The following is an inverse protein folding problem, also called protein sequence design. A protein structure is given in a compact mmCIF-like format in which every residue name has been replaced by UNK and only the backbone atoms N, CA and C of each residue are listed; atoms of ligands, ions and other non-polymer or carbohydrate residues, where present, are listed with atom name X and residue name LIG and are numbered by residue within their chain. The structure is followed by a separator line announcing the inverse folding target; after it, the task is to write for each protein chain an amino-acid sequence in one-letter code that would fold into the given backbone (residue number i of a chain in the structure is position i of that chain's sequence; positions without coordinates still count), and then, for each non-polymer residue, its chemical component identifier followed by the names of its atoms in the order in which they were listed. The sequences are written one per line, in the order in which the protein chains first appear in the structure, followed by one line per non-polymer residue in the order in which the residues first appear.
data_IF_281894326291
#
_entry.id   IF_281894326291
#
_cell.length_a   1.000
_cell.length_b   1.000
_cell.length_c   1.000
_cell.angle_alpha   90.00
_cell.angle_beta   90.00
_cell.angle_gamma   90.00
#
_symmetry.space_group_name_H-M   'P 1'
#
loop_
_entity.id
_entity.type
_entity.pdbx_description
1 polymer ?
#
# COMPACT_ATOMS: atom_id res chain seq x y z
N UNK A 1 -5.11 22.45 3.56
CA UNK A 1 -3.94 21.29 3.84
C UNK A 1 -3.97 20.82 2.73
N UNK A 2 -2.76 21.09 1.85
CA UNK A 2 -2.04 20.22 0.74
C UNK A 2 -1.61 19.29 1.05
N UNK A 3 -1.65 18.27 -0.09
CA UNK A 3 -1.13 16.68 -0.51
C UNK A 3 0.08 16.93 -1.42
N UNK A 4 0.31 17.95 -1.40
CA UNK A 4 1.37 17.98 -2.63
C UNK A 4 2.62 17.07 -2.78
N UNK A 5 3.25 17.16 -3.78
CA UNK A 5 4.44 16.26 -4.32
C UNK A 5 5.20 15.85 -3.50
N UNK A 6 5.80 17.48 -2.54
CA UNK A 6 6.47 17.11 -0.92
C UNK A 6 5.97 15.79 -0.06
N UNK A 7 4.99 16.14 0.27
CA UNK A 7 4.28 15.52 1.21
C UNK A 7 4.27 13.88 0.48
N UNK A 8 3.77 13.67 -0.74
CA UNK A 8 4.08 12.09 -1.30
C UNK A 8 5.56 11.63 -1.19
N UNK A 9 6.24 12.20 -1.45
CA UNK A 9 7.56 11.54 -1.52
C UNK A 9 8.30 11.24 0.01
N UNK A 10 7.24 12.08 0.94
CA UNK A 10 8.14 11.82 2.07
C UNK A 10 6.98 10.68 2.91
N UNK A 11 5.73 10.47 2.21
CA UNK A 11 5.18 9.22 2.82
C UNK A 11 5.30 8.20 1.84
N UNK A 12 5.88 7.98 1.24
CA UNK A 12 6.36 6.71 0.24
C UNK A 12 7.68 6.56 0.68
N UNK A 13 8.79 7.39 1.08
CA UNK A 13 9.57 7.10 1.86
C UNK A 13 9.62 6.22 3.24
N UNK A 14 8.52 6.36 3.67
CA UNK A 14 7.98 5.88 4.79
C UNK A 14 7.29 4.56 4.75
N UNK A 15 6.68 4.19 3.44
CA UNK A 15 6.36 3.00 3.22
C UNK A 15 6.94 1.83 2.76
N UNK A 16 7.85 2.41 1.79
CA UNK A 16 8.87 1.40 0.89
C UNK A 16 9.51 0.25 1.92
N UNK A 17 10.57 0.74 3.46
CA UNK A 17 10.43 -0.43 3.96
C UNK A 17 9.62 -1.49 4.59
N UNK A 18 8.22 -1.08 4.58
CA UNK A 18 7.18 -1.79 5.28
C UNK A 18 7.09 -2.96 3.94
N UNK A 19 6.63 -2.49 2.66
CA UNK A 19 7.11 -3.39 1.40
C UNK A 19 7.88 -3.91 0.99
N UNK A 20 9.58 -3.61 1.52
CA UNK A 20 10.85 -4.53 1.18
C UNK A 20 10.82 -5.47 2.36
N UNK A 21 10.07 -5.58 3.72
CA UNK A 21 10.24 -6.20 4.75
C UNK A 21 9.27 -7.13 4.17
N UNK A 22 7.89 -6.98 3.30
CA UNK A 22 7.25 -8.03 3.28
C UNK A 22 7.58 -9.58 1.77
N UNK A 23 8.52 -8.62 1.00
CA UNK A 23 9.77 -9.73 0.17
C UNK A 23 8.61 -9.74 -0.77
N UNK A 24 7.48 -9.20 -1.43
CA UNK A 24 6.47 -10.14 -2.19
C UNK A 24 6.85 -9.25 -3.23
N UNK A 25 7.92 -8.73 -3.78
CA UNK A 25 8.42 -7.60 -4.91
C UNK A 25 7.58 -6.53 -5.34
N UNK A 26 6.98 -6.00 -4.19
CA UNK A 26 6.50 -4.89 -4.49
C UNK A 26 7.16 -3.78 -5.74
N UNK A 27 6.49 -3.21 -6.05
CA UNK A 27 7.31 -2.12 -7.39
C UNK A 27 6.44 -1.01 -6.75
N UNK A 28 6.74 0.12 -6.42
CA UNK A 28 6.15 1.71 -7.11
C UNK A 28 6.19 2.05 -8.41
N UNK A 29 4.95 2.22 -8.78
CA UNK A 29 4.49 3.09 -9.93
C UNK A 29 4.93 4.79 -9.58
N UNK A 30 5.11 5.26 -8.87
CA UNK A 30 5.57 6.89 -8.76
C UNK A 30 4.51 7.85 -8.29
N UNK A 31 4.74 9.09 -8.25
CA UNK A 31 3.64 10.06 -7.99
C UNK A 31 3.29 10.86 -9.24
N UNK A 32 2.10 11.20 -9.52
CA UNK A 32 1.14 11.76 -10.38
C UNK A 32 1.46 13.26 -9.60
N UNK A 33 1.46 14.21 -10.75
CA UNK A 33 0.75 15.73 -10.20
C UNK A 33 0.10 16.09 -10.79
N UNK A 34 -1.31 16.62 -10.49
CA UNK A 34 -1.32 16.53 -8.70
C UNK A 34 -1.18 15.36 -8.04
N UNK A 35 -0.97 14.79 -6.95
CA UNK A 35 -0.93 13.86 -6.39
C UNK A 35 -2.13 12.91 -6.01
N UNK A 36 -2.48 12.27 -6.51
CA UNK A 36 -4.33 11.71 -6.56
C UNK A 36 -4.37 9.96 -5.42
N UNK A 37 -3.44 9.65 -5.99
CA UNK A 37 -2.82 8.29 -5.29
C UNK A 37 -1.56 7.68 -5.50
N UNK A 38 -0.91 7.26 -4.36
CA UNK A 38 0.31 5.62 -4.43
C UNK A 38 -0.13 4.82 -5.12
N UNK A 39 0.51 4.44 -5.51
CA UNK A 39 -0.02 2.43 -6.19
C UNK A 39 1.69 1.95 -5.74
N UNK A 40 1.76 0.79 -5.41
CA UNK A 40 2.81 -0.47 -5.32
C UNK A 40 1.45 -1.66 -5.75
N UNK A 41 2.35 -2.30 -6.56
CA UNK A 41 2.35 -3.53 -7.88
C UNK A 41 3.28 -4.81 -7.14
N UNK A 42 1.95 -6.04 -7.04
CA UNK A 42 3.64 -6.91 -5.88
C UNK A 42 3.20 -8.44 -7.16
N UNK A 43 4.01 -9.14 -6.92
CA UNK A 43 4.04 -10.35 -7.68
C UNK A 43 2.91 -11.42 -7.70
N UNK A 44 1.92 -11.77 -7.77
CA UNK A 44 0.83 -12.14 -7.32
C UNK A 44 1.41 -14.02 -6.18
N UNK A 45 2.27 -14.84 -6.94
CA UNK A 45 2.88 -15.78 -6.90
C UNK A 45 3.54 -15.36 -5.76
N UNK A 46 4.81 -14.55 -5.61
CA UNK A 46 5.36 -13.80 -4.40
C UNK A 46 4.41 -13.83 -3.05
N UNK A 47 3.46 -13.00 -3.14
CA UNK A 47 2.67 -12.46 -2.53
C UNK A 47 1.99 -13.58 -1.69
N UNK A 48 0.90 -14.63 -2.44
CA UNK A 48 0.58 -16.13 -2.55
C UNK A 48 1.34 -16.89 -1.30
N UNK A 49 2.85 -16.73 -1.53
CA UNK A 49 3.50 -17.89 -0.92
C UNK A 49 3.66 -16.94 0.31
N UNK A 50 3.83 -15.67 0.32
CA UNK A 50 4.13 -15.00 2.31
C UNK A 50 2.92 -15.41 2.65
N UNK A 51 1.85 -14.59 2.12
CA UNK A 51 0.21 -14.69 2.75
C UNK A 51 -0.67 -15.51 2.11
N UNK A 52 -0.40 -17.24 2.30
CA UNK A 52 -0.83 -18.34 1.64
C UNK A 52 -2.82 -18.39 2.49
N UNK A 53 -2.79 -17.36 3.32
CA UNK A 53 -4.37 -17.24 3.95
C UNK A 53 -4.67 -15.74 3.16
N UNK A 54 -4.52 -15.14 2.25
CA UNK A 54 -4.88 -14.03 1.67
C UNK A 54 -5.79 -13.93 0.58
N UNK A 55 -6.22 -15.36 0.30
CA UNK A 55 -7.84 -15.79 -0.44
C UNK A 55 -7.76 -15.15 -2.06
N UNK A 56 -6.43 -14.11 -2.40
CA UNK A 56 -6.37 -13.64 -3.69
C UNK A 56 -6.84 -14.44 -4.63
N UNK A 57 -6.43 -15.72 -4.61
CA UNK A 57 -7.26 -16.31 -6.30
C UNK A 57 -8.75 -16.73 -6.25
N UNK A 58 -9.18 -16.69 -4.40
CA UNK A 58 -10.51 -16.49 -4.83
C UNK A 58 -11.65 -15.31 -5.29
N UNK A 59 -10.89 -14.77 -4.91
CA UNK A 59 -11.05 -13.32 -4.80
C UNK A 59 -10.99 -12.37 -6.49
N UNK A 60 -10.00 -12.98 -7.45
CA UNK A 60 -9.50 -13.03 -8.70
C UNK A 60 -10.13 -13.81 -9.46
N UNK A 61 -10.89 -15.38 -8.98
CA UNK A 61 -11.33 -16.36 -9.65
C UNK A 61 -10.39 -17.03 -10.70
N UNK A 62 -9.01 -16.73 -10.21
CA UNK A 62 -8.51 -17.19 -11.08
C UNK A 62 -6.75 -17.55 -10.24
N UNK A 63 -5.91 -18.68 -10.89
CA UNK A 63 -4.95 -18.97 -9.94
C UNK A 63 -3.84 -17.40 -10.09
N UNK A 64 -2.96 -17.39 -8.96
CA UNK A 64 -1.72 -16.50 -8.98
C UNK A 64 -0.79 -16.41 -9.90
N UNK A 65 -0.73 -17.52 -10.76
CA UNK A 65 0.32 -17.62 -11.98
C UNK A 65 -0.56 -16.98 -13.09
N UNK A 66 -1.93 -16.29 -13.11
CA UNK A 66 -2.52 -15.83 -14.05
C UNK A 66 -2.92 -14.16 -13.81
N UNK A 67 -2.67 -13.85 -12.58
CA UNK A 67 -3.07 -12.43 -12.41
C UNK A 67 -1.51 -11.81 -12.67
N UNK A 68 -1.49 -10.54 -13.24
CA UNK A 68 -0.79 -10.05 -13.65
C UNK A 68 0.44 -9.09 -12.32
N UNK A 69 -0.63 -8.24 -11.95
CA UNK A 69 -0.18 -8.01 -10.72
C UNK A 69 -0.98 -8.12 -9.46
N UNK A 70 -0.40 -7.55 -8.03
CA UNK A 70 -1.06 -7.02 -6.97
C UNK A 70 -1.30 -5.64 -6.69
N UNK A 71 -2.54 -4.81 -7.13
CA UNK A 71 -1.73 -3.81 -6.63
C UNK A 71 -2.66 -3.03 -5.23
N UNK A 72 -2.09 -2.58 -4.65
CA UNK A 72 -2.35 -1.57 -3.53
C UNK A 72 -2.17 -0.15 -3.95
N UNK A 73 -3.19 0.58 -3.57
CA UNK A 73 -3.16 2.10 -3.61
C UNK A 73 -3.49 2.62 -2.19
N UNK A 74 -3.04 4.18 -1.43
CA UNK A 74 -3.25 4.86 -1.14
C UNK A 74 -3.80 6.12 -1.86
N UNK A 75 -5.23 6.01 -1.96
CA UNK A 75 -6.21 6.62 -2.78
C UNK A 75 -6.31 8.41 -1.76
N UNK A 76 -5.78 9.66 -2.47
CA UNK A 76 -5.24 10.63 -2.01
C UNK A 76 -6.57 12.02 -2.40
N UNK A 77 -7.62 11.97 -1.04
CA UNK A 77 -8.67 12.84 -1.29
C UNK A 77 -7.97 14.42 -0.45
N UNK A 78 -8.96 15.34 -0.40
CA UNK A 78 -9.01 16.68 0.33
C UNK A 78 -9.39 16.58 1.85
N UNK A 79 -8.44 15.68 2.19
CA UNK A 79 -8.72 15.67 4.21
C UNK A 79 -8.70 14.14 4.38
N UNK A 80 -8.23 13.31 3.72
CA UNK A 80 -8.74 11.89 3.43
C UNK A 80 -7.33 10.96 2.50
N UNK A 81 -6.94 10.11 3.45
CA UNK A 81 -6.34 9.10 2.66
C UNK A 81 -6.72 7.10 2.76
N UNK A 82 -7.51 6.60 2.12
CA UNK A 82 -7.91 5.15 1.78
C UNK A 82 -6.90 4.34 1.01
N UNK A 83 -6.71 3.45 2.09
CA UNK A 83 -5.89 2.21 1.48
C UNK A 83 -7.27 1.30 0.89
N UNK A 84 -6.80 0.93 -0.37
CA UNK A 84 -7.40 -0.13 -0.91
C UNK A 84 -6.35 -1.40 -1.92
N UNK A 85 -6.76 -2.33 -1.31
CA UNK A 85 -5.59 -3.54 -1.55
C UNK A 85 -7.07 -4.74 -2.60
N UNK A 86 -6.62 -4.77 -3.57
CA UNK A 86 -6.65 -5.45 -4.87
C UNK A 86 -7.12 -6.97 -4.13
N UNK A 87 -8.42 -7.75 -4.25
CA UNK A 87 -8.97 -8.90 -3.52
C UNK A 87 -9.04 -8.82 -2.26
N UNK A 88 -8.37 -8.13 -1.55
CA UNK A 88 -8.73 -7.97 0.28
C UNK A 88 -9.80 -7.74 0.55
N UNK A 89 -10.72 -8.72 1.35
CA UNK A 89 -12.39 -8.19 1.71
C UNK A 89 -12.27 -6.76 2.46
N UNK A 90 -11.11 -7.07 3.65
CA UNK A 90 -11.07 -5.54 4.64
C UNK A 90 -9.80 -4.86 4.40
N UNK A 91 -11.22 -3.16 3.90
CA UNK A 91 -10.25 -2.43 3.71
C UNK A 91 -10.11 -1.53 5.36
N UNK A 92 -9.04 -1.08 5.51
CA UNK A 92 -9.03 -0.44 6.82
C UNK A 92 -9.73 0.70 6.89
N UNK A 93 -9.62 1.35 8.09
CA UNK A 93 -10.28 2.99 8.19
C UNK A 93 -9.29 3.79 7.04
N UNK A 94 -9.89 4.86 6.84
CA UNK A 94 -9.68 5.84 6.15
C UNK A 94 -8.91 7.04 7.26
N UNK A 95 -7.07 7.15 7.23
CA UNK A 95 -6.22 8.07 8.08
C UNK A 95 -6.83 9.39 7.69
N UNK A 96 -7.15 10.48 8.57
CA UNK A 96 -7.07 11.81 8.26
C UNK A 96 -5.80 12.41 8.38
N UNK A 97 -5.08 13.16 7.06
CA UNK A 97 -3.79 13.40 6.95
C UNK A 97 -3.35 14.54 8.19
N UNK A 98 -2.27 14.89 8.41
CA UNK A 98 -1.98 16.20 8.86
C UNK A 98 -1.53 17.20 8.14
N UNK A 99 -0.80 16.62 7.05
CA UNK A 99 0.06 17.80 6.19
C UNK A 99 1.29 17.29 6.62
N UNK A 100 1.97 16.52 7.60
CA UNK A 100 3.08 16.22 7.96
C UNK A 100 3.28 15.35 7.12
N UNK A 101 3.75 15.04 5.94
CA UNK A 101 4.06 13.61 5.63
C UNK A 101 4.68 12.94 6.07
N UNK A 102 6.14 12.98 7.26
CA UNK A 102 6.82 12.14 7.96
C UNK A 102 5.97 11.54 8.68
N UNK A 103 4.61 12.28 9.58
CA UNK A 103 4.06 11.61 10.12
C UNK A 103 2.99 11.17 9.62
N UNK A 104 2.48 11.73 8.81
CA UNK A 104 1.24 10.84 8.10
C UNK A 104 2.01 9.49 7.63
N UNK A 105 2.97 9.30 6.76
CA UNK A 105 3.77 8.29 6.31
C UNK A 105 4.10 7.28 7.22
N UNK A 106 4.67 7.26 8.71
CA UNK A 106 4.70 6.85 9.84
C UNK A 106 3.64 5.99 9.92
N UNK A 107 2.35 6.72 10.21
CA UNK A 107 1.03 6.19 10.43
C UNK A 107 0.72 5.47 9.51
N UNK A 108 0.86 5.53 8.36
CA UNK A 108 0.29 4.32 7.35
C UNK A 108 1.42 3.11 6.98
N UNK A 109 2.65 3.79 7.44
CA UNK A 109 3.37 2.71 7.53
C UNK A 109 3.25 1.60 8.57
N UNK A 110 2.39 1.98 9.75
CA UNK A 110 2.69 1.02 10.85
C UNK A 110 1.13 0.36 10.29
N UNK A 111 -0.27 1.26 9.97
CA UNK A 111 -1.34 0.46 9.96
C UNK A 111 -1.00 -0.60 8.13
N UNK A 112 -0.18 -0.18 7.57
CA UNK A 112 0.02 -1.13 6.56
C UNK A 112 1.28 -2.40 6.83
N UNK A 113 1.91 -2.42 7.79
CA UNK A 113 2.87 -3.33 8.67
C UNK A 113 1.72 -4.41 9.50
N UNK A 114 0.87 -3.72 9.65
CA UNK A 114 0.07 -5.00 10.70
C UNK A 114 -1.51 -5.35 9.88
N UNK A 115 -1.13 -4.88 8.40
CA UNK A 115 -2.17 -5.71 7.75
C UNK A 115 -0.97 -6.73 6.79
N UNK A 116 0.20 -6.21 6.65
CA UNK A 116 1.25 -7.42 5.96
C UNK A 116 1.63 -8.08 7.18
N UNK A 117 1.41 -8.04 8.01
CA UNK A 117 1.83 -8.90 9.20
C UNK A 117 3.73 -8.99 9.31
N UNK A 118 4.46 -7.42 8.81
CA UNK A 118 5.74 -7.72 8.67
C UNK A 118 5.82 -6.59 10.44
N UNK A 119 7.29 -6.64 11.10
CA UNK A 119 7.77 -5.88 11.63
C UNK A 119 8.18 -4.80 10.94
N UNK A 120 7.55 -3.30 11.86
CA UNK A 120 8.21 -2.23 11.62
C UNK A 120 9.33 -2.04 11.56
N UNK A 121 10.40 -1.61 10.18
CA UNK A 121 11.76 -0.88 10.71
C UNK A 121 11.43 0.17 11.52
N UNK A 122 12.37 0.45 12.50
CA UNK A 122 12.17 1.13 13.62
C UNK A 122 13.05 2.32 13.52
#
# INVERSE_FOLDING_TARGET
MTLDRGWAEAVVAQLQPVFDADGSGWSFQGITDPPTALLWEAVPASFLARHPDSDIEAANGMPASQIPCLDIWFYLEPGLVSLSWEGYPQQPAPVVPTGDGDLDGRTLATLLAENLRVDQPG
#
